data_IF_791568623461
#
_entry.id   IF_791568623461
#
_cell.length_a   1.000
_cell.length_b   1.000
_cell.length_c   1.000
_cell.angle_alpha   90.00
_cell.angle_beta   90.00
_cell.angle_gamma   90.00
#
_symmetry.space_group_name_H-M   'P 1'
#
loop_
_entity.id
_entity.type
_entity.pdbx_description
1 polymer ?
#
# COMPACT_ATOMS: atom_id res chain seq x y z
N UNK A 1 -3.47 10.83 30.57
CA UNK A 1 -3.79 9.88 30.43
C UNK A 1 -2.78 8.74 29.72
N UNK A 2 -1.91 8.04 30.95
CA UNK A 2 -1.17 7.55 30.82
C UNK A 2 -1.49 6.17 29.25
N UNK A 3 -0.98 6.21 28.25
CA UNK A 3 -0.82 5.29 27.06
C UNK A 3 0.03 4.51 27.67
N UNK A 4 -0.66 3.21 27.95
CA UNK A 4 0.06 1.88 28.62
C UNK A 4 1.49 1.80 27.46
N UNK A 5 2.68 1.68 27.19
CA UNK A 5 3.36 1.09 26.71
C UNK A 5 3.17 -0.38 26.78
N UNK A 6 1.88 -0.91 25.82
CA UNK A 6 2.28 -2.80 25.27
C UNK A 6 3.16 -2.23 24.72
N UNK A 7 4.32 -3.00 24.29
CA UNK A 7 5.41 -3.00 23.03
C UNK A 7 4.75 -3.66 21.91
N UNK A 8 3.33 -3.48 21.65
CA UNK A 8 2.98 -4.10 20.32
C UNK A 8 4.32 -3.86 18.83
N UNK A 9 4.87 -4.49 19.06
CA UNK A 9 6.05 -4.53 17.66
C UNK A 9 5.16 -4.46 16.36
N UNK A 10 4.99 -3.44 15.85
CA UNK A 10 4.41 -3.33 14.38
C UNK A 10 5.08 -4.12 13.86
N UNK A 11 4.18 -5.52 12.97
CA UNK A 11 4.72 -6.14 11.80
C UNK A 11 4.84 -5.33 10.74
N UNK A 12 5.53 -5.88 9.96
CA UNK A 12 5.78 -5.82 8.44
C UNK A 12 4.46 -5.50 7.50
N UNK A 13 3.90 -6.43 7.90
CA UNK A 13 2.40 -6.22 7.20
C UNK A 13 0.98 -5.80 7.91
N UNK A 14 1.35 -4.71 8.77
CA UNK A 14 0.87 -3.82 10.30
C UNK A 14 0.51 -2.35 8.73
N UNK A 15 1.49 -2.59 8.33
CA UNK A 15 1.54 -1.15 7.20
C UNK A 15 1.48 -1.18 5.32
N UNK A 16 0.68 0.06 5.18
CA UNK A 16 0.89 -0.36 3.71
C UNK A 16 2.17 0.00 2.82
N UNK A 17 2.45 -1.14 2.33
CA UNK A 17 3.52 -0.84 0.96
C UNK A 17 3.63 0.20 0.40
N UNK A 18 2.38 0.54 -0.31
CA UNK A 18 2.48 1.47 -1.05
C UNK A 18 2.54 3.28 -0.07
N UNK A 19 1.82 2.88 0.80
CA UNK A 19 1.55 4.81 1.63
C UNK A 19 2.49 4.41 2.78
N UNK A 20 3.28 3.54 3.32
CA UNK A 20 3.92 3.58 4.37
C UNK A 20 3.27 3.63 5.72
N UNK A 21 1.76 3.99 5.85
CA UNK A 21 1.58 3.80 6.84
C UNK A 21 0.88 2.59 8.02
N UNK A 22 0.61 2.79 9.06
CA UNK A 22 0.31 1.84 9.70
C UNK A 22 -1.24 1.29 9.56
N UNK A 23 -1.66 0.36 9.64
CA UNK A 23 -3.27 0.18 9.30
C UNK A 23 -3.59 -0.65 10.27
N UNK A 24 -4.04 -0.19 11.41
CA UNK A 24 -4.83 -0.53 13.17
C UNK A 24 -5.85 -1.69 11.93
N UNK A 25 -6.96 -1.05 11.13
CA UNK A 25 -7.61 -2.23 10.94
C UNK A 25 -7.28 -3.25 9.82
N UNK A 26 -6.92 -4.49 10.33
CA UNK A 26 -6.45 -5.47 9.60
C UNK A 26 -7.22 -5.45 8.16
N UNK A 27 -8.65 -6.07 8.79
CA UNK A 27 -9.51 -6.27 7.37
C UNK A 27 -9.09 -5.20 6.06
N UNK A 28 -8.90 -3.92 6.20
CA UNK A 28 -8.24 -2.96 5.67
C UNK A 28 -7.10 -3.37 4.83
N UNK A 29 -6.63 -4.47 4.78
CA UNK A 29 -5.26 -4.83 4.10
C UNK A 29 -5.43 -5.93 3.04
N UNK A 30 -4.98 -5.66 2.30
CA UNK A 30 -4.68 -6.81 0.84
C UNK A 30 -3.94 -7.27 0.69
N UNK A 31 -3.40 -8.80 0.67
CA UNK A 31 -2.37 -9.57 -0.22
C UNK A 31 -1.87 -8.74 -1.44
N UNK A 32 -0.49 -8.42 -2.19
CA UNK A 32 -0.35 -8.18 -3.28
C UNK A 32 -0.13 -8.86 -4.10
N UNK A 33 -1.33 -9.35 -5.17
CA UNK A 33 -1.50 -10.40 -5.90
C UNK A 33 -1.07 -9.81 -7.62
N UNK A 34 -0.69 -10.82 -8.25
CA UNK A 34 -0.27 -10.15 -9.66
C UNK A 34 -0.89 -9.48 -10.20
N UNK A 35 -2.24 -9.20 -10.14
CA UNK A 35 -3.28 -8.06 -10.65
C UNK A 35 -2.66 -6.79 -9.99
N UNK A 36 -2.53 -6.97 -8.92
CA UNK A 36 -1.88 -5.36 -8.36
C UNK A 36 -0.47 -5.15 -8.55
N UNK A 37 0.34 -6.36 -8.79
CA UNK A 37 1.44 -5.49 -9.62
C UNK A 37 1.88 -5.26 -10.52
N UNK A 38 0.14 -5.51 -11.88
CA UNK A 38 -0.14 -4.76 -12.90
C UNK A 38 -0.63 -3.43 -12.59
N UNK A 39 -1.77 -3.26 -11.69
CA UNK A 39 -1.73 -2.08 -11.53
C UNK A 39 -0.82 -0.73 -11.09
N UNK A 40 0.25 -1.36 -10.29
CA UNK A 40 1.45 -0.66 -9.68
C UNK A 40 2.21 -0.57 -10.92
N UNK A 41 2.39 -1.06 -12.10
CA UNK A 41 3.54 -0.95 -12.92
C UNK A 41 2.93 -0.27 -13.77
N UNK A 42 1.40 -0.03 -14.22
CA UNK A 42 0.94 0.80 -15.21
C UNK A 42 0.96 2.09 -14.52
N UNK A 43 0.40 2.05 -12.87
CA UNK A 43 0.72 3.67 -12.33
C UNK A 43 1.88 4.19 -12.28
N UNK A 44 3.05 3.29 -12.01
CA UNK A 44 4.31 3.67 -11.11
C UNK A 44 5.47 3.98 -12.59
N UNK A 45 5.03 2.61 -13.16
CA UNK A 45 6.13 2.62 -14.58
C UNK A 45 7.07 1.53 -14.41
N UNK A 46 7.04 1.04 -12.81
CA UNK A 46 7.95 0.47 -12.64
C UNK A 46 7.74 -0.84 -11.36
N UNK A 47 8.75 -2.07 -11.91
CA UNK A 47 7.96 -3.04 -11.28
C UNK A 47 8.09 -3.18 -9.86
N UNK A 48 7.45 -3.90 -9.28
CA UNK A 48 6.90 -3.61 -7.62
C UNK A 48 8.42 -4.12 -7.23
N UNK A 49 8.92 -3.74 -5.98
CA UNK A 49 10.29 -4.26 -5.78
C UNK A 49 10.17 -4.62 -4.15
N UNK A 50 11.56 -4.88 -3.86
CA UNK A 50 11.74 -5.52 -2.44
C UNK A 50 10.90 -6.39 -0.93
N UNK A 51 10.11 -7.01 -2.45
CA UNK A 51 9.55 -8.34 -1.71
C UNK A 51 9.66 -9.50 -1.04
N UNK A 52 11.18 -9.79 -1.47
CA UNK A 52 12.25 -10.65 -0.87
C UNK A 52 12.60 -9.92 0.64
N UNK A 53 12.65 -9.07 0.64
CA UNK A 53 13.34 -8.13 2.39
C UNK A 53 12.09 -8.32 3.69
N UNK A 54 12.69 -9.33 4.32
CA UNK A 54 11.89 -9.48 5.55
C UNK A 54 10.94 -8.49 6.05
N UNK A 55 11.89 -7.11 6.35
CA UNK A 55 10.88 -5.65 6.43
C UNK A 55 9.83 -5.32 5.29
N UNK A 56 9.85 -5.56 4.34
CA UNK A 56 8.66 -4.92 3.20
C UNK A 56 7.57 -5.72 3.36
N UNK A 57 6.56 -5.08 3.70
CA UNK A 57 5.10 -5.38 3.86
C UNK A 57 4.52 -6.26 2.87
N UNK A 58 3.94 -7.44 3.31
CA UNK A 58 3.37 -7.89 1.45
C UNK A 58 1.97 -7.76 1.15
N UNK A 59 1.71 -6.54 2.19
CA UNK A 59 0.33 -6.09 2.03
C UNK A 59 0.24 -4.67 1.71
N UNK A 60 -1.04 -4.61 0.90
CA UNK A 60 -1.36 -2.70 0.66
C UNK A 60 -2.83 -2.92 1.58
N UNK A 61 -3.28 -1.24 1.71
CA UNK A 61 -4.72 -1.10 2.36
C UNK A 61 -5.35 -0.84 0.96
N UNK A 62 -7.01 -1.54 1.25
CA UNK A 62 -7.95 -1.10 0.58
C UNK A 62 -8.40 0.43 0.22
N UNK A 63 -7.68 1.42 0.39
CA UNK A 63 -7.64 2.64 -0.34
C UNK A 63 -6.52 2.84 -1.16
N UNK A 64 -5.32 2.51 -1.43
CA UNK A 64 -4.52 2.51 -2.35
C UNK A 64 -4.89 1.60 -3.63
N UNK A 65 -5.52 0.32 -2.95
CA UNK A 65 -5.84 -0.44 -3.86
C UNK A 65 -7.17 0.04 -5.12
N UNK A 66 -7.96 0.64 -4.65
CA UNK A 66 -9.03 1.22 -5.02
C UNK A 66 -8.94 2.93 -5.83
N UNK A 67 -7.78 3.52 -5.01
CA UNK A 67 -7.05 4.59 -5.70
C UNK A 67 -6.45 4.21 -6.91
N UNK A 68 -5.53 3.18 -7.30
CA UNK A 68 -5.22 2.69 -8.33
C UNK A 68 -5.89 2.35 -9.04
N UNK A 69 -7.13 1.87 -8.85
CA UNK A 69 -8.10 1.26 -9.99
C UNK A 69 -9.11 2.38 -10.25
N UNK A 70 -9.04 3.77 -9.58
CA UNK A 70 -9.43 4.78 -10.10
C UNK A 70 -8.58 5.78 -11.12
N UNK A 71 -7.70 5.81 -10.36
CA UNK A 71 -6.58 6.32 -11.51
C UNK A 71 -6.59 5.33 -12.93
N UNK A 72 -6.47 4.84 -13.14
CA UNK A 72 -6.32 3.59 -14.35
C UNK A 72 -7.48 3.79 -14.78
N UNK A 73 -8.52 3.99 -13.95
CA UNK A 73 -10.17 4.27 -15.12
C UNK A 73 -10.75 6.00 -15.22
N UNK A 74 -9.20 6.60 -15.25
CA UNK A 74 -9.39 7.92 -15.26
C UNK A 74 -10.65 8.65 -14.56
N UNK A 75 -10.89 8.31 -13.72
CA UNK A 75 -11.81 8.77 -12.90
C UNK A 75 -11.39 9.53 -11.62
N UNK A 76 -10.03 9.55 -11.22
CA UNK A 76 -9.60 10.21 -10.02
C UNK A 76 -7.99 10.27 -11.05
N UNK A 77 -7.41 11.74 -10.70
CA UNK A 77 -6.46 12.07 -11.34
C UNK A 77 -4.83 11.90 -10.35
N UNK A 78 -5.19 11.78 -9.12
CA UNK A 78 -4.43 12.09 -8.20
C UNK A 78 -4.19 10.91 -6.95
N UNK A 79 -3.31 9.84 -7.33
CA UNK A 79 -2.95 8.76 -5.73
C UNK A 79 -2.23 9.85 -4.81
N UNK A 80 -2.51 9.75 -3.54
CA UNK A 80 -1.63 11.16 -2.29
C UNK A 80 -0.64 11.04 -2.84
N UNK A 81 0.18 10.32 -3.16
CA UNK A 81 1.65 10.10 -3.01
C UNK A 81 2.54 9.58 -4.41
N UNK A 82 1.52 9.94 -5.66
CA UNK A 82 1.80 9.87 -6.89
C UNK A 82 2.05 11.06 -7.96
N UNK A 83 3.16 11.82 -7.77
CA UNK A 83 3.10 13.16 -8.76
C UNK A 83 3.14 11.95 -9.98
N UNK A 84 1.97 12.07 -11.10
CA UNK A 84 1.86 11.45 -12.32
C UNK A 84 3.17 11.35 -12.80
N UNK A 85 3.51 10.32 -13.66
CA UNK A 85 4.48 10.26 -14.58
C UNK A 85 3.53 10.95 -15.65
N UNK A 86 4.14 12.15 -16.27
CA UNK A 86 3.71 12.97 -17.40
C UNK A 86 4.42 12.14 -18.67
#
# INVERSE_FOLDING_TARGET
MTLSSRRYENLPDDFCYIYGECILIKNHMRIITYHLKQLYLAYFGMKLGDRDKSWAPYKICVKCLNDLRFCLKGKNTVVRFGVPMT
#
